data_IF_622728093961
#
_entry.id   IF_622728093961
#
_cell.length_a   1.000
_cell.length_b   1.000
_cell.length_c   1.000
_cell.angle_alpha   90.00
_cell.angle_beta   90.00
_cell.angle_gamma   90.00
#
_symmetry.space_group_name_H-M   'P 1'
#
loop_
_entity.id
_entity.type
_entity.pdbx_description
1 polymer ?
#
# COMPACT_ATOMS: atom_id res chain seq x y z
N UNK A 1 -6.22 43.16 31.21
CA UNK A 1 -5.43 42.24 29.88
C UNK A 1 -3.94 41.95 29.68
N UNK A 2 -4.07 40.67 30.29
CA UNK A 2 -2.99 39.91 29.88
C UNK A 2 -2.05 39.65 28.49
N UNK A 3 -1.08 39.90 28.45
CA UNK A 3 -0.55 39.39 27.17
C UNK A 3 -0.48 38.11 27.32
N UNK A 4 -0.52 37.37 26.38
CA UNK A 4 -0.43 36.14 26.38
C UNK A 4 0.93 35.99 25.24
N UNK A 5 2.01 35.51 26.14
CA UNK A 5 3.54 35.24 25.49
C UNK A 5 3.15 34.36 24.03
N UNK A 6 2.89 34.29 23.04
CA UNK A 6 2.93 33.43 21.80
C UNK A 6 4.40 33.40 22.08
N UNK A 7 4.83 31.90 22.28
CA UNK A 7 6.20 31.56 22.41
C UNK A 7 7.02 32.02 21.38
N UNK A 8 7.85 32.83 21.20
CA UNK A 8 8.68 33.59 19.86
C UNK A 8 9.47 32.25 18.92
N UNK A 9 8.67 32.61 17.63
CA UNK A 9 9.42 31.22 17.13
C UNK A 9 10.52 30.43 17.08
N UNK A 10 11.03 29.52 17.07
CA UNK A 10 12.11 28.88 17.40
C UNK A 10 13.01 28.80 15.94
N UNK A 11 12.39 28.55 14.79
CA UNK A 11 13.08 29.22 14.06
C UNK A 11 12.84 30.22 13.29
N UNK A 12 13.18 31.77 13.15
CA UNK A 12 13.01 32.68 12.50
C UNK A 12 12.29 32.68 10.93
N UNK A 13 13.03 31.34 10.08
CA UNK A 13 12.74 31.21 9.14
C UNK A 13 11.52 30.52 8.30
N UNK A 14 10.81 29.89 9.51
CA UNK A 14 9.70 28.79 9.80
C UNK A 14 9.40 29.28 10.97
N UNK A 15 8.27 30.40 11.09
CA UNK A 15 7.56 30.94 12.07
C UNK A 15 6.13 30.01 12.62
N UNK A 16 6.07 28.83 12.04
CA UNK A 16 4.98 27.79 12.54
C UNK A 16 5.92 27.16 13.38
N UNK A 17 7.23 26.84 13.66
CA UNK A 17 7.94 26.07 14.53
C UNK A 17 8.14 26.50 15.42
N UNK A 18 7.22 26.22 16.59
CA UNK A 18 6.93 27.37 17.75
C UNK A 18 7.10 26.20 19.17
N UNK A 19 7.53 24.99 19.01
CA UNK A 19 7.88 23.72 20.24
C UNK A 19 9.33 22.91 19.23
N UNK A 20 10.15 22.78 20.56
CA UNK A 20 11.49 21.80 19.89
C UNK A 20 11.41 20.96 19.51
N UNK A 21 10.29 20.27 19.93
CA UNK A 21 9.89 19.16 19.02
C UNK A 21 9.37 18.95 17.81
N UNK A 22 9.09 19.80 17.08
CA UNK A 22 8.86 20.04 15.39
C UNK A 22 10.36 20.21 15.19
N UNK A 23 11.19 20.76 15.91
CA UNK A 23 12.55 21.28 15.10
C UNK A 23 12.85 19.82 14.30
N UNK A 24 13.27 20.60 12.69
CA UNK A 24 13.61 19.24 11.89
C UNK A 24 14.78 18.74 12.20
N UNK A 25 15.82 20.16 12.85
CA UNK A 25 17.44 19.88 13.11
C UNK A 25 17.32 18.22 14.25
N UNK A 26 16.56 18.42 14.98
CA UNK A 26 16.69 17.92 16.31
C UNK A 26 15.95 16.19 16.05
N UNK A 27 15.32 15.80 14.56
CA UNK A 27 14.58 14.98 14.58
C UNK A 27 15.29 13.34 14.52
N UNK A 28 15.34 12.86 15.67
CA UNK A 28 15.63 11.33 16.17
C UNK A 28 14.30 10.07 15.24
N UNK A 29 15.22 9.78 14.21
CA UNK A 29 14.58 9.13 13.20
C UNK A 29 14.36 7.89 13.62
N UNK A 30 15.28 6.95 14.72
CA UNK A 30 15.29 5.72 14.76
C UNK A 30 14.27 5.46 16.13
N UNK A 31 14.59 6.96 17.09
CA UNK A 31 13.32 6.84 18.11
C UNK A 31 11.69 7.33 17.42
N UNK A 32 11.53 7.93 16.49
CA UNK A 32 10.40 8.40 15.73
C UNK A 32 9.81 6.78 14.96
N UNK A 33 10.44 6.65 14.47
CA UNK A 33 9.92 5.34 13.83
C UNK A 33 10.20 3.63 14.58
N UNK A 34 10.42 3.54 15.73
CA UNK A 34 11.14 2.02 16.11
C UNK A 34 10.56 2.06 17.43
N UNK A 35 9.99 3.32 18.26
CA UNK A 35 9.94 2.94 19.98
C UNK A 35 8.52 3.48 19.64
N UNK A 36 7.59 2.61 20.04
CA UNK A 36 6.06 3.12 20.37
C UNK A 36 5.03 3.42 21.68
N UNK A 37 6.29 3.78 22.47
CA UNK A 37 5.84 4.34 23.84
C UNK A 37 6.30 5.95 23.96
N UNK A 38 6.87 6.64 22.67
CA UNK A 38 6.49 7.84 22.80
C UNK A 38 6.00 8.63 22.37
N UNK A 39 6.00 9.90 22.12
CA UNK A 39 5.15 11.10 21.56
C UNK A 39 6.07 11.88 20.61
N UNK A 40 5.38 12.30 18.97
CA UNK A 40 5.47 12.91 17.99
C UNK A 40 4.82 13.65 17.80
N UNK A 41 5.98 15.17 17.53
CA UNK A 41 4.99 16.23 16.78
C UNK A 41 4.58 16.41 15.39
N UNK A 42 3.37 17.02 15.03
CA UNK A 42 3.13 16.86 14.00
C UNK A 42 3.87 17.04 12.78
N UNK A 43 5.02 17.55 12.90
CA UNK A 43 6.15 18.01 11.40
C UNK A 43 6.97 16.82 11.64
N UNK A 44 7.34 15.83 12.38
CA UNK A 44 8.12 14.57 12.20
C UNK A 44 7.64 13.66 12.24
N UNK A 45 5.57 13.23 12.19
CA UNK A 45 4.90 12.25 11.79
C UNK A 45 4.82 12.37 10.21
N UNK A 46 4.14 13.79 10.17
CA UNK A 46 4.52 13.99 8.64
C UNK A 46 5.13 13.69 7.61
N UNK A 47 6.30 13.78 7.79
CA UNK A 47 8.00 13.80 7.19
C UNK A 47 7.95 12.24 7.11
N UNK A 48 8.15 11.60 8.09
CA UNK A 48 7.84 10.39 8.14
C UNK A 48 6.96 9.92 7.58
N UNK A 49 5.52 10.10 7.87
CA UNK A 49 5.15 9.43 6.76
C UNK A 49 4.72 9.90 5.15
N UNK A 50 4.85 10.64 5.01
CA UNK A 50 5.60 11.60 3.56
C UNK A 50 6.99 10.61 2.83
N UNK A 51 7.84 10.48 3.79
CA UNK A 51 8.72 9.19 2.78
C UNK A 51 9.13 7.51 2.94
N UNK A 52 7.88 7.06 3.98
CA UNK A 52 7.51 5.99 3.98
C UNK A 52 6.08 5.88 2.36
N UNK A 53 5.49 7.05 2.23
CA UNK A 53 4.74 6.57 1.44
C UNK A 53 5.69 7.03 -0.04
N UNK A 54 6.35 7.99 0.01
CA UNK A 54 7.00 7.90 -1.23
C UNK A 54 8.07 6.84 -1.88
N UNK A 55 8.58 6.32 -0.81
CA UNK A 55 9.27 5.25 -1.03
C UNK A 55 8.80 4.04 -1.57
N UNK A 56 7.49 3.96 -1.10
CA UNK A 56 6.47 2.74 -1.59
C UNK A 56 5.82 2.76 -2.96
N UNK A 57 5.99 3.96 -3.46
CA UNK A 57 5.10 4.75 -4.48
C UNK A 57 6.40 4.52 -5.26
N UNK A 58 8.11 5.08 -5.10
CA UNK A 58 8.62 4.88 -5.62
C UNK A 58 9.29 3.34 -5.89
N UNK A 59 9.69 2.48 -4.85
CA UNK A 59 9.79 1.49 -4.88
C UNK A 59 8.48 0.21 -5.66
N UNK A 60 7.58 0.70 -6.48
CA UNK A 60 6.61 0.11 -7.12
C UNK A 60 6.91 0.65 -8.36
N UNK A 61 6.90 1.73 -9.06
CA UNK A 61 5.95 2.45 -9.64
C UNK A 61 7.36 2.17 -10.67
N UNK A 62 8.74 2.52 -9.86
CA UNK A 62 9.65 2.68 -10.70
C UNK A 62 10.38 1.28 -11.36
N UNK A 63 10.28 0.63 -10.46
CA UNK A 63 10.79 -0.83 -11.08
C UNK A 63 9.45 -1.27 -12.28
N UNK A 64 8.21 -1.45 -11.85
CA UNK A 64 7.32 -2.05 -12.30
C UNK A 64 7.02 -1.33 -14.29
N UNK A 65 7.46 0.34 -14.06
CA UNK A 65 7.15 0.81 -15.35
C UNK A 65 8.79 0.91 -15.99
N UNK A 66 9.36 0.70 -15.35
CA UNK A 66 11.32 0.16 -16.49
C UNK A 66 10.80 -1.00 -17.00
N UNK A 67 10.31 -1.94 -16.11
CA UNK A 67 10.34 -3.71 -16.74
C UNK A 67 9.12 -3.07 -17.97
N UNK A 68 7.85 -2.58 -17.95
CA UNK A 68 7.13 -2.20 -19.04
C UNK A 68 7.96 -1.51 -19.77
N UNK A 69 8.24 -0.58 -20.24
CA UNK A 69 9.18 -0.36 -21.28
C UNK A 69 10.25 -1.51 -21.72
N UNK A 70 11.06 -1.83 -21.03
CA UNK A 70 12.26 -2.94 -21.49
C UNK A 70 11.51 -4.15 -21.85
N UNK A 71 10.45 -4.44 -21.26
CA UNK A 71 9.57 -5.75 -22.07
C UNK A 71 8.54 -5.17 -23.24
N UNK A 72 8.22 -4.18 -23.61
CA UNK A 72 8.10 -3.57 -25.33
C UNK A 72 9.14 -3.44 -26.13
N UNK A 73 10.73 -2.93 -25.51
CA UNK A 73 11.53 -3.01 -26.24
C UNK A 73 12.37 -4.31 -26.73
N UNK A 74 11.22 -5.42 -26.10
CA UNK A 74 11.77 -6.53 -26.20
C UNK A 74 12.86 -7.69 -25.47
N UNK A 75 13.22 -6.52 -24.59
CA UNK A 75 14.16 -7.46 -23.38
C UNK A 75 13.38 -8.86 -22.19
N UNK A 76 13.99 -9.87 -22.08
CA UNK A 76 14.19 -11.21 -21.83
C UNK A 76 14.18 -10.38 -20.13
N UNK A 77 12.75 -10.07 -19.84
CA UNK A 77 12.50 -9.98 -17.97
C UNK A 77 12.37 -11.24 -17.44
N UNK A 78 12.09 -12.45 -18.16
CA UNK A 78 11.17 -13.70 -17.03
C UNK A 78 12.13 -14.13 -15.86
N UNK A 79 13.66 -13.58 -15.58
CA UNK A 79 14.40 -13.56 -14.30
C UNK A 79 13.91 -12.04 -13.75
N UNK A 80 13.28 -11.07 -13.85
CA UNK A 80 12.93 -10.50 -12.42
C UNK A 80 11.19 -10.75 -12.57
N UNK A 81 10.47 -11.26 -13.44
CA UNK A 81 9.06 -11.75 -12.89
C UNK A 81 8.99 -13.08 -12.15
N UNK A 82 9.91 -13.78 -12.69
CA UNK A 82 10.24 -15.14 -11.42
C UNK A 82 9.90 -14.94 -10.14
N UNK A 83 9.07 -15.59 -9.56
CA UNK A 83 8.91 -15.74 -8.26
C UNK A 83 9.91 -16.24 -7.32
N UNK A 84 10.57 -15.24 -6.02
CA UNK A 84 10.77 -16.28 -4.99
C UNK A 84 9.73 -16.46 -3.90
N UNK A 85 10.76 -17.69 -3.61
CA UNK A 85 10.29 -18.52 -2.48
C UNK A 85 10.46 -18.20 -1.23
N UNK A 86 9.80 -16.66 -1.34
CA UNK A 86 9.55 -16.00 0.43
C UNK A 86 8.45 -17.15 0.98
N UNK A 87 9.28 -17.48 2.17
CA UNK A 87 7.91 -18.11 2.95
C UNK A 87 7.19 -17.02 3.65
N UNK A 88 5.94 -16.93 3.69
CA UNK A 88 4.58 -17.96 3.26
C UNK A 88 4.07 -17.25 1.80
N UNK A 89 4.96 -16.55 0.78
CA UNK A 89 4.56 -15.48 -0.07
C UNK A 89 5.28 -15.46 -1.43
N UNK A 90 5.25 -15.82 -2.29
CA UNK A 90 6.20 -15.96 -3.53
C UNK A 90 5.92 -14.41 -4.13
N UNK A 91 7.03 -13.84 -4.14
CA UNK A 91 7.30 -12.66 -4.29
C UNK A 91 7.87 -12.12 -5.66
N UNK A 92 7.31 -11.60 -6.88
CA UNK A 92 8.01 -11.51 -7.95
C UNK A 92 9.55 -11.12 -7.79
N UNK A 93 10.54 -11.38 -8.00
CA UNK A 93 11.78 -10.53 -7.49
C UNK A 93 12.15 -9.22 -7.98
N UNK A 94 11.28 -8.78 -9.00
CA UNK A 94 11.66 -7.60 -8.68
C UNK A 94 10.61 -6.70 -7.91
N UNK A 95 9.89 -7.42 -7.21
CA UNK A 95 8.97 -6.48 -5.84
C UNK A 95 9.12 -6.65 -4.95
N UNK A 96 10.92 -7.73 -4.46
CA UNK A 96 11.50 -8.46 -3.29
C UNK A 96 11.43 -6.86 -2.61
N UNK A 97 12.04 -5.27 -3.03
CA UNK A 97 12.21 -4.40 -2.19
C UNK A 97 11.23 -3.95 -2.01
N UNK A 98 10.22 -4.15 -2.68
CA UNK A 98 8.98 -2.73 -2.26
C UNK A 98 8.50 -3.82 -1.39
N UNK A 99 8.26 -5.20 -1.59
CA UNK A 99 7.18 -5.68 -0.08
C UNK A 99 7.85 -5.91 1.32
N UNK A 100 9.61 -6.09 1.13
CA UNK A 100 10.25 -5.42 2.28
C UNK A 100 10.12 -4.20 2.97
N UNK A 101 10.05 -3.25 1.73
CA UNK A 101 10.05 -2.01 2.70
C UNK A 101 8.60 -1.64 3.16
N UNK A 102 7.67 -2.16 2.21
CA UNK A 102 5.99 -2.12 2.69
C UNK A 102 5.99 -2.59 4.22
N UNK A 103 6.42 -3.72 4.46
CA UNK A 103 6.20 -4.33 5.90
C UNK A 103 6.65 -3.96 6.91
N UNK A 104 8.35 -3.45 6.51
CA UNK A 104 8.89 -2.58 7.60
C UNK A 104 8.05 -1.35 7.30
N UNK A 105 7.68 -0.80 6.25
CA UNK A 105 7.13 0.73 6.72
C UNK A 105 5.84 0.61 7.37
N UNK A 106 4.84 -0.68 7.11
CA UNK A 106 3.56 -0.62 7.73
C UNK A 106 3.67 -0.85 9.47
N UNK A 107 4.75 -1.40 9.70
CA UNK A 107 5.19 -1.11 11.37
C UNK A 107 5.76 -0.19 11.89
N UNK A 108 6.69 0.44 11.16
CA UNK A 108 7.06 2.22 11.60
C UNK A 108 5.69 2.95 10.89
N UNK A 109 4.64 3.04 10.56
CA UNK A 109 3.64 3.81 10.16
C UNK A 109 2.47 3.63 11.84
N UNK A 110 2.91 2.14 12.29
CA UNK A 110 2.07 2.17 13.05
C UNK A 110 2.44 2.73 14.27
N UNK A 111 3.63 3.12 14.14
CA UNK A 111 4.34 3.23 15.50
C UNK A 111 3.91 4.65 15.61
N UNK A 112 4.12 5.48 14.38
CA UNK A 112 4.42 6.82 14.34
C UNK A 112 3.11 7.21 14.52
N UNK A 113 2.02 6.76 14.03
CA UNK A 113 0.50 6.52 14.48
C UNK A 113 0.38 6.60 16.25
N UNK A 114 0.77 5.87 16.83
CA UNK A 114 1.01 5.60 17.85
C UNK A 114 1.40 6.68 18.91
N UNK A 115 2.37 6.89 18.47
CA UNK A 115 3.13 8.23 19.19
C UNK A 115 2.35 9.73 18.59
N UNK A 116 1.89 9.82 17.78
CA UNK A 116 1.12 10.86 17.24
C UNK A 116 -0.29 11.13 17.82
N UNK A 117 -1.18 9.52 18.26
CA UNK A 117 -2.24 9.44 19.49
C UNK A 117 -1.77 9.87 20.87
N UNK A 118 -0.81 9.09 20.92
CA UNK A 118 -0.15 9.81 22.30
C UNK A 118 0.16 11.22 22.68
N UNK A 119 0.65 11.78 21.91
CA UNK A 119 1.14 13.26 21.54
C UNK A 119 -0.46 13.91 21.83
N UNK A 120 -1.36 13.31 21.41
CA UNK A 120 -2.66 14.12 20.97
C UNK A 120 -3.58 13.69 22.38
N UNK A 121 -2.99 12.92 23.40
CA UNK A 121 -3.55 12.59 24.56
C UNK A 121 -4.95 11.91 23.90
N UNK A 122 -5.03 10.95 23.02
CA UNK A 122 -6.37 10.07 22.59
C UNK A 122 -5.67 8.62 22.56
N UNK A 123 -6.63 7.56 22.21
CA UNK A 123 -6.54 6.20 22.27
C UNK A 123 -5.46 6.17 21.31
N UNK A 124 -4.61 5.23 21.17
CA UNK A 124 -3.52 4.53 20.53
C UNK A 124 -3.75 3.76 19.91
N UNK A 125 -4.79 3.18 20.44
CA UNK A 125 -5.80 1.65 19.85
C UNK A 125 -6.28 2.40 18.35
N UNK A 126 -6.45 3.21 18.22
CA UNK A 126 -7.22 4.11 16.59
C UNK A 126 -5.60 3.95 15.54
N UNK A 127 -4.51 3.71 15.98
CA UNK A 127 -3.52 3.66 15.12
C UNK A 127 -3.71 2.65 14.10
N UNK A 128 -4.42 1.39 14.78
CA UNK A 128 -4.77 -0.14 13.86
C UNK A 128 -5.31 0.20 12.77
N UNK A 129 -6.17 1.25 12.89
CA UNK A 129 -6.61 1.78 11.60
C UNK A 129 -5.53 1.39 9.89
N UNK A 130 -4.20 2.00 10.74
CA UNK A 130 -3.62 2.07 9.57
C UNK A 130 -2.78 0.98 9.25
N UNK A 131 -3.38 -0.40 9.63
CA UNK A 131 -2.93 -2.17 9.29
C UNK A 131 -4.09 -1.77 8.53
N UNK A 132 -5.19 -1.94 8.27
CA UNK A 132 -5.96 -2.17 7.66
C UNK A 132 -5.74 -2.73 6.11
N UNK A 133 -4.80 -1.75 5.20
CA UNK A 133 -4.81 -2.37 3.72
C UNK A 133 -3.70 -3.51 3.73
N UNK A 134 -2.96 -3.64 4.86
CA UNK A 134 -2.19 -4.72 4.51
C UNK A 134 -2.80 -6.03 5.38
N UNK A 135 -4.01 -5.73 6.12
CA UNK A 135 -4.56 -7.01 6.48
C UNK A 135 -5.52 -7.30 5.68
N UNK A 136 -6.07 -6.72 4.67
CA UNK A 136 -7.23 -7.09 3.45
C UNK A 136 -6.29 -7.41 2.22
N UNK A 137 -4.40 -6.71 1.81
CA UNK A 137 -3.72 -7.06 1.38
C UNK A 137 -3.74 -8.96 1.37
N UNK A 138 -3.30 -9.30 2.83
CA UNK A 138 -3.20 -10.50 3.02
C UNK A 138 -4.09 -11.51 2.98
N UNK A 139 -5.16 -10.54 3.52
CA UNK A 139 -7.08 -11.69 3.41
C UNK A 139 -7.20 -12.20 1.65
N UNK A 140 -7.16 -10.93 0.96
CA UNK A 140 -7.09 -11.02 -0.27
C UNK A 140 -6.61 -11.88 -1.27
N UNK A 141 -4.64 -11.85 -0.35
CA UNK A 141 -3.87 -12.85 -1.16
C UNK A 141 -4.35 -14.50 -1.28
N UNK A 142 -4.69 -14.88 0.20
CA UNK A 142 -5.66 -16.00 0.26
C UNK A 142 -6.57 -16.37 0.24
N UNK A 143 -7.65 -15.68 -0.27
CA UNK A 143 -8.78 -15.81 -1.14
C UNK A 143 -8.76 -16.08 -2.52
N UNK A 144 -7.67 -15.21 -2.98
CA UNK A 144 -7.30 -15.28 -4.11
C UNK A 144 -6.54 -16.53 -4.82
N UNK A 145 -6.06 -16.83 -3.65
CA UNK A 145 -4.89 -18.41 -3.73
C UNK A 145 -5.97 -19.65 -4.04
N UNK A 146 -6.71 -19.44 -3.08
CA UNK A 146 -7.78 -20.37 -3.37
C UNK A 146 -8.86 -20.52 -4.59
N UNK A 147 -9.19 -19.32 -4.71
CA UNK A 147 -9.78 -18.73 -6.24
C UNK A 147 -9.18 -19.21 -7.71
N UNK A 148 -7.74 -19.14 -7.20
CA UNK A 148 -6.87 -19.57 -8.47
C UNK A 148 -6.80 -20.91 -8.22
N UNK A 149 -6.94 -21.57 -7.67
CA UNK A 149 -6.59 -22.83 -7.79
C UNK A 149 -7.89 -23.57 -8.32
N UNK A 150 -9.14 -23.06 -7.56
CA UNK A 150 -10.46 -23.44 -8.19
C UNK A 150 -10.38 -23.72 -9.61
N UNK A 151 -10.08 -22.03 -10.29
CA UNK A 151 -9.68 -21.93 -11.77
C UNK A 151 -8.95 -22.78 -12.45
N UNK A 152 -8.29 -22.99 -11.96
CA UNK A 152 -7.22 -24.26 -12.54
C UNK A 152 -7.91 -25.33 -12.46
N UNK A 153 -8.98 -25.77 -11.97
CA UNK A 153 -9.58 -27.09 -11.68
C UNK A 153 -10.65 -26.98 -12.41
N UNK A 154 -11.26 -25.78 -12.52
CA UNK A 154 -12.81 -25.81 -13.53
C UNK A 154 -11.56 -25.81 -15.05
N UNK A 155 -10.29 -25.22 -15.13
CA UNK A 155 -10.10 -25.00 -17.03
C UNK A 155 -9.62 -26.53 -16.98
N UNK A 156 -8.85 -27.51 -16.14
CA UNK A 156 -8.77 -28.89 -16.60
C UNK A 156 -10.20 -29.52 -16.88
N UNK A 157 -11.49 -29.36 -16.07
CA UNK A 157 -12.58 -30.17 -16.53
C UNK A 157 -12.86 -29.48 -17.44
N UNK A 158 -12.71 -28.62 -17.63
CA UNK A 158 -13.43 -27.90 -19.20
C UNK A 158 -12.65 -28.44 -20.42
N UNK A 159 -10.86 -28.55 -20.36
CA UNK A 159 -10.60 -29.08 -20.89
C UNK A 159 -10.30 -30.92 -21.32
N UNK A 160 -10.70 -31.23 -20.77
CA UNK A 160 -11.34 -32.98 -20.35
C UNK A 160 -12.63 -33.43 -21.02
N UNK A 161 -13.75 -31.98 -20.91
CA UNK A 161 -14.88 -32.51 -21.52
C UNK A 161 -14.50 -32.15 -23.23
N UNK A 162 -14.00 -31.12 -23.51
CA UNK A 162 -13.34 -30.36 -24.74
C UNK A 162 -12.84 -31.78 -25.56
N UNK A 163 -12.14 -32.32 -24.75
CA UNK A 163 -10.87 -33.80 -25.46
C UNK A 163 -12.10 -35.12 -25.79
N UNK A 164 -13.20 -35.30 -24.95
CA UNK A 164 -14.15 -36.41 -25.15
C UNK A 164 -14.95 -35.82 -26.09
N UNK A 165 -15.60 -34.49 -26.86
CA UNK A 165 -16.24 -34.13 -28.27
C UNK A 165 -15.75 -33.91 -28.99
N UNK A 166 -14.45 -34.02 -28.97
CA UNK A 166 -13.19 -33.92 -30.25
C UNK A 166 -13.35 -35.71 -30.46
N UNK A 167 -13.47 -36.22 -29.67
CA UNK A 167 -13.66 -37.81 -29.93
C UNK A 167 -14.99 -38.36 -30.17
N UNK A 168 -15.80 -38.22 -29.82
CA UNK A 168 -17.13 -38.34 -30.67
C UNK A 168 -17.71 -37.54 -31.87
N UNK A 169 -16.79 -36.46 -32.15
CA UNK A 169 -17.10 -35.77 -33.91
C UNK A 169 -16.36 -36.97 -34.55
N UNK A 170 -15.66 -37.44 -34.21
CA UNK A 170 -14.42 -38.16 -35.11
C UNK A 170 -14.94 -39.59 -35.73
N UNK A 171 -16.36 -39.25 -36.54
CA UNK A 171 -16.32 -40.50 -37.56
C UNK A 171 -15.73 -40.91 -38.85
N UNK A 172 -15.23 -41.53 -39.00
CA UNK A 172 -14.11 -41.80 -40.28
C UNK A 172 -15.30 -41.80 -41.58
N UNK A 173 -15.61 -40.96 -42.23
CA UNK A 173 -16.18 -40.99 -43.55
C UNK A 173 -15.12 -40.82 -44.30
N UNK A 174 -14.36 -41.80 -44.98
CA UNK A 174 -13.09 -41.25 -46.62
C UNK A 174 -13.76 -41.31 -47.27
N UNK A 175 -13.71 -40.36 -48.81
CA UNK A 175 -13.78 -40.19 -49.67
C UNK A 175 -12.58 -38.74 -50.28
N UNK A 176 -11.64 -39.32 -50.96
CA UNK A 176 -10.53 -38.57 -51.31
C UNK A 176 -11.26 -37.95 -52.79
N UNK A 177 -10.67 -36.31 -52.63
CA UNK A 177 -11.37 -35.77 -54.20
C UNK A 177 -9.70 -34.11 -53.94
N UNK A 178 -9.40 -34.02 -55.14
CA UNK A 178 -8.63 -33.31 -55.40
C UNK A 178 -8.84 -31.53 -55.43
N UNK A 179 -7.88 -30.62 -55.47
CA UNK A 179 -7.71 -29.17 -56.28
C UNK A 179 -9.09 -28.40 -56.18
N UNK A 180 -8.69 -27.13 -55.94
CA UNK A 180 -8.87 -25.91 -56.34
C UNK A 180 -7.76 -24.48 -55.45
N UNK A 181 -6.64 -24.51 -55.88
CA UNK A 181 -5.85 -23.78 -55.59
C UNK A 181 -6.73 -21.92 -55.66
N UNK A 182 -7.14 -21.13 -55.14
CA UNK A 182 -7.08 -19.81 -54.74
C UNK A 182 -6.30 -18.87 -53.41
N UNK A 183 -4.86 -18.52 -53.72
CA UNK A 183 -4.31 -17.68 -53.20
C UNK A 183 -4.92 -16.20 -52.64
N UNK A 184 -5.16 -15.91 -51.37
CA UNK A 184 -5.77 -15.04 -51.16
C UNK A 184 -5.02 -14.49 -50.49
N UNK A 185 -4.22 -13.67 -49.88
CA UNK A 185 -3.31 -13.08 -49.24
C UNK A 185 -3.29 -13.43 -47.98
N UNK A 186 -2.62 -13.55 -46.73
CA UNK A 186 -3.07 -14.17 -45.76
C UNK A 186 -2.98 -12.65 -44.88
N UNK A 187 -4.08 -12.55 -43.68
CA UNK A 187 -4.30 -12.02 -42.62
C UNK A 187 -3.52 -12.52 -41.70
N UNK A 188 -2.39 -12.11 -41.65
CA UNK A 188 -1.17 -12.26 -40.71
C UNK A 188 -1.88 -11.94 -39.49
N UNK A 189 -3.10 -12.96 -38.78
CA UNK A 189 -3.12 -12.87 -37.52
C UNK A 189 -1.82 -13.55 -36.89
N UNK A 190 -1.16 -12.63 -36.54
CA UNK A 190 0.53 -12.87 -35.06
C UNK A 190 -0.42 -13.72 -33.88
N UNK A 191 -0.73 -15.18 -34.15
CA UNK A 191 -0.60 -15.85 -33.21
C UNK A 191 -0.14 -15.52 -32.07
N UNK A 192 -0.59 -15.21 -30.97
CA UNK A 192 0.24 -15.11 -29.96
C UNK A 192 1.00 -15.90 -29.60
N UNK A 193 2.07 -16.35 -29.28
CA UNK A 193 2.82 -17.39 -29.20
C UNK A 193 2.33 -18.04 -28.16
N UNK A 194 1.16 -18.87 -27.55
CA UNK A 194 0.26 -19.04 -26.80
C UNK A 194 1.26 -20.05 -25.59
N UNK A 195 1.88 -19.35 -25.03
CA UNK A 195 3.16 -20.50 -23.62
C UNK A 195 2.29 -21.86 -23.21
N UNK A 196 3.49 -22.47 -22.92
CA UNK A 196 2.71 -23.74 -21.96
C UNK A 196 1.55 -23.32 -21.29
N UNK A 197 0.38 -24.16 -20.89
CA UNK A 197 -0.67 -23.76 -20.38
C UNK A 197 -0.44 -23.27 -18.37
N UNK A 198 -0.63 -22.44 -17.93
CA UNK A 198 -0.41 -22.21 -16.82
C UNK A 198 -0.37 -22.97 -15.48
N UNK A 199 0.59 -23.70 -15.00
CA UNK A 199 0.13 -24.20 -13.98
C UNK A 199 -0.53 -24.07 -12.93
N UNK A 200 -1.35 -25.24 -12.10
CA UNK A 200 -1.86 -24.59 -11.04
C UNK A 200 -1.38 -23.33 -10.09
N UNK A 201 0.25 -23.46 -9.78
CA UNK A 201 1.17 -22.54 -8.92
C UNK A 201 0.66 -21.51 -9.50
N UNK A 202 0.81 -21.37 -10.85
CA UNK A 202 1.14 -19.84 -11.54
C UNK A 202 -0.25 -19.28 -11.58
N UNK A 203 -1.78 -20.17 -11.40
CA UNK A 203 -2.90 -19.59 -11.12
C UNK A 203 -3.01 -19.31 -10.34
N UNK A 204 -2.52 -19.73 -8.92
CA UNK A 204 -3.41 -19.74 -7.45
C UNK A 204 -2.27 -18.44 -6.89
N UNK A 205 -1.07 -18.51 -7.71
CA UNK A 205 -0.35 -17.24 -7.04
C UNK A 205 -0.67 -15.98 -7.91
N UNK A 206 -1.19 -15.81 -9.36
CA UNK A 206 -1.76 -14.49 -9.94
C UNK A 206 -3.15 -14.47 -9.35
N UNK A 207 -3.94 -15.28 -9.12
CA UNK A 207 -5.31 -14.97 -8.48
C UNK A 207 -5.11 -14.66 -7.18
N UNK A 208 -4.28 -14.81 -6.12
CA UNK A 208 -3.83 -14.50 -4.97
C UNK A 208 -3.37 -12.90 -5.03
N UNK A 209 -2.25 -12.66 -6.09
CA UNK A 209 -1.41 -11.45 -6.16
C UNK A 209 -2.78 -10.15 -6.61
N UNK A 210 -3.44 -11.24 -7.91
CA UNK A 210 -4.44 -9.71 -7.76
C UNK A 210 -5.30 -9.37 -7.06
N UNK A 211 -6.04 -10.30 -7.03
CA UNK A 211 -7.20 -10.22 -5.53
C UNK A 211 -6.68 -8.97 -4.25
N UNK A 212 -5.13 -9.47 -3.85
CA UNK A 212 -4.49 -9.05 -2.37
C UNK A 212 -3.94 -7.15 -3.36
N UNK A 213 -3.80 -7.09 -4.33
CA UNK A 213 -3.60 -5.66 -4.74
C UNK A 213 -4.92 -4.96 -4.88
N UNK A 214 -6.48 -5.24 -5.51
CA UNK A 214 -6.98 -4.59 -5.64
C UNK A 214 -7.72 -4.42 -3.93
N UNK A 215 -7.62 -5.40 -3.08
CA UNK A 215 -8.39 -5.01 -2.23
C UNK A 215 -7.21 -4.22 -1.07
N UNK A 216 -5.65 -4.27 -1.42
CA UNK A 216 -5.22 -3.27 -0.71
C UNK A 216 -5.00 -1.66 -1.35
N UNK A 217 -5.02 -1.38 -2.47
CA UNK A 217 -5.34 -0.39 -3.09
C UNK A 217 -6.46 0.29 -2.60
N UNK A 218 -7.91 -0.51 -2.85
CA UNK A 218 -9.47 -0.01 -2.48
C UNK A 218 -9.32 0.77 -0.82
N UNK A 219 -8.39 -0.26 0.20
CA UNK A 219 -8.51 0.14 1.58
C UNK A 219 -7.17 1.14 1.57
N UNK A 220 -6.11 0.88 1.11
CA UNK A 220 -5.09 2.38 1.35
C UNK A 220 -5.75 3.55 0.95
N UNK A 221 -6.58 4.11 -0.14
CA UNK A 221 -6.64 5.67 -0.50
C UNK A 221 -8.07 6.00 1.10
N UNK A 222 -8.99 5.13 1.49
CA UNK A 222 -9.71 5.58 2.74
C UNK A 222 -8.55 6.16 3.85
N UNK A 223 -8.02 4.63 4.21
CA UNK A 223 -7.03 5.00 5.26
C UNK A 223 -5.67 6.12 5.07
N UNK A 224 -5.52 6.48 3.87
CA UNK A 224 -4.30 7.66 3.38
C UNK A 224 -5.36 8.95 3.77
N UNK A 225 -6.66 8.91 3.22
CA UNK A 225 -7.23 10.23 3.40
C UNK A 225 -7.68 10.50 4.68
N UNK A 226 -8.08 9.52 5.70
CA UNK A 226 -8.08 9.23 7.07
C UNK A 226 -6.92 9.96 7.90
N UNK A 227 -5.87 9.53 7.16
CA UNK A 227 -4.60 9.86 7.87
C UNK A 227 -4.30 11.71 7.84
N UNK A 228 -4.36 12.02 6.61
CA UNK A 228 -4.56 13.19 6.25
C UNK A 228 -5.14 14.56 6.83
N UNK A 229 -6.40 13.67 7.43
CA UNK A 229 -7.83 14.22 7.58
C UNK A 229 -7.76 14.29 9.07
N UNK A 230 -7.31 13.18 9.65
CA UNK A 230 -7.82 12.90 11.05
C UNK A 230 -6.43 12.82 11.99
N UNK A 231 -5.67 12.46 11.13
CA UNK A 231 -4.35 12.06 11.98
C UNK A 231 -3.43 13.67 11.86
N UNK A 232 -2.77 13.63 10.62
CA UNK A 232 -2.16 14.76 10.36
C UNK A 232 -2.70 16.44 10.92
N UNK A 233 -4.04 16.40 10.72
CA UNK A 233 -4.46 17.10 10.96
C UNK A 233 -6.03 16.90 12.31
N UNK A 234 -5.12 16.51 13.31
CA UNK A 234 -5.96 16.06 14.54
C UNK A 234 -6.47 17.40 14.59
N UNK A 235 -7.85 17.22 15.35
CA UNK A 235 -8.95 18.50 15.18
C UNK A 235 -8.29 19.69 15.82
N UNK A 236 -8.48 21.34 15.76
CA UNK A 236 -7.72 22.02 16.15
C UNK A 236 -6.72 22.09 16.51
N UNK A 237 -5.63 22.24 15.37
CA UNK A 237 -4.33 22.21 15.30
C UNK A 237 -3.98 23.56 14.30
N UNK A 238 -4.28 24.63 15.02
CA UNK A 238 -4.42 26.16 14.77
C UNK A 238 -4.85 26.26 13.29
N UNK A 239 -6.03 27.12 12.83
CA UNK A 239 -6.18 28.35 13.19
C UNK A 239 -8.03 28.65 13.28
N UNK A 240 -8.36 28.78 14.55
CA UNK A 240 -9.90 28.70 14.39
C UNK A 240 -10.38 29.08 15.65
N UNK A 241 -11.75 29.97 15.93
CA UNK A 241 -12.17 30.13 17.49
C UNK A 241 -12.09 29.21 18.34
N UNK A 242 -11.83 27.84 18.35
CA UNK A 242 -12.00 26.68 18.97
C UNK A 242 -10.43 26.27 19.15
N UNK A 243 -10.02 26.79 20.15
CA UNK A 243 -8.35 26.50 20.81
C UNK A 243 -8.53 25.06 21.28
N UNK A 244 -7.83 23.42 21.11
CA UNK A 244 -7.71 22.43 22.14
C UNK A 244 -6.63 21.78 21.89
N UNK A 245 -5.59 22.52 21.95
CA UNK A 245 -4.36 21.89 22.80
C UNK A 245 -3.22 21.46 21.83
N UNK A 246 -3.40 20.99 20.74
CA UNK A 246 -2.31 20.63 19.76
C UNK A 246 -1.79 21.62 18.75
N UNK A 247 -2.51 22.99 19.09
CA UNK A 247 -1.46 24.13 18.79
C UNK A 247 -0.68 24.45 19.86
N UNK A 248 -1.01 24.48 21.19
CA UNK A 248 -0.17 24.79 22.36
C UNK A 248 1.38 24.11 22.74
N UNK A 249 2.28 24.46 22.87
CA UNK A 249 3.18 23.89 23.50
C UNK A 249 3.36 22.85 24.98
N UNK A 250 3.70 21.90 25.15
CA UNK A 250 3.88 21.24 26.44
C UNK A 250 3.35 21.85 27.71
N UNK A 251 4.20 23.09 28.17
CA UNK A 251 3.82 24.21 28.92
C UNK A 251 2.47 24.63 29.54
N UNK A 252 2.01 25.04 28.18
CA UNK A 252 0.79 25.67 27.68
C UNK A 252 -0.30 24.39 28.14
N UNK A 253 -0.02 23.40 27.30
CA UNK A 253 -1.46 21.67 27.82
C UNK A 253 -1.16 21.80 29.51
N UNK A 254 -0.19 21.54 30.02
CA UNK A 254 0.49 21.74 31.59
C UNK A 254 -0.37 22.55 32.15
N UNK A 255 -0.49 23.85 31.96
CA UNK A 255 -0.83 24.80 32.47
C UNK A 255 -2.49 25.01 32.15
N UNK A 256 -2.94 24.57 31.28
CA UNK A 256 -4.27 24.48 30.84
C UNK A 256 -4.73 23.28 31.92
N UNK A 257 -4.21 21.87 31.91
CA UNK A 257 -4.60 21.00 32.82
C UNK A 257 -4.28 21.42 34.26
N UNK A 258 -3.79 21.90 34.60
CA UNK A 258 -3.60 22.28 35.62
C UNK A 258 -4.44 23.41 36.13
N UNK A 259 -5.34 24.52 35.00
CA UNK A 259 -6.44 25.61 35.56
C UNK A 259 -7.62 25.07 36.11
N UNK A 260 -8.18 26.41 37.05
CA UNK A 260 -9.53 26.00 37.41
C UNK A 260 -10.71 25.42 36.60
N UNK A 261 -11.30 24.74 36.30
CA UNK A 261 -12.41 23.88 35.82
C UNK A 261 -13.34 25.04 34.94
N UNK A 262 -13.61 26.23 35.59
CA UNK A 262 -14.15 27.24 34.14
C UNK A 262 -13.24 27.57 33.13
N UNK A 263 -12.32 27.22 33.15
CA UNK A 263 -11.13 27.61 32.06
C UNK A 263 -10.81 26.36 30.98
N UNK A 264 -11.67 24.94 31.25
CA UNK A 264 -11.34 23.78 30.71
C UNK A 264 -12.52 23.81 29.70
N UNK A 265 -13.13 24.71 29.68
CA UNK A 265 -15.08 24.13 29.01
C UNK A 265 -14.77 25.05 27.61
N UNK A 266 -13.66 24.72 26.84
CA UNK A 266 -13.20 25.14 25.31
C UNK A 266 -12.93 23.87 25.05
N UNK A 267 -12.99 22.88 24.50
CA UNK A 267 -12.16 21.49 24.04
C UNK A 267 -13.32 20.92 23.11
#
# INVERSE_FOLDING_TARGET
MSSHHLAEPIDHHRPWIRDERDDPARMDWLQTLFNPFGMTGKLHFSRAWTFMFMGRVLLFVVPVFSASIASMAGANLAAAWKPLSFFPLPIPALLVPFFIFTIVTAFTSWVAHVRRFADANRSTLKAMIVLIPLILGLVGFAGGVTMGVAGYEAQKAQAAKAAVESEEGSVPDAVPAADKAKAKPESGQTQPRRGPPPTMKQMALGGGMGMATALWVLAALPVMLWTLLHVARLPNGGVGPVRTGSDLTQEEQRKLATAPTAYQTTA
#
